data_IF_246426583148
#
_entry.id   IF_246426583148
#
_cell.length_a   1.000
_cell.length_b   1.000
_cell.length_c   1.000
_cell.angle_alpha   90.00
_cell.angle_beta   90.00
_cell.angle_gamma   90.00
#
_symmetry.space_group_name_H-M   'P 1'
#
loop_
_entity.id
_entity.type
_entity.pdbx_description
1 polymer ?
#
# COMPACT_ATOMS: atom_id res chain seq x y z
N UNK A 1 -26.94 -10.96 16.94
CA UNK A 1 -26.24 -10.42 15.67
C UNK A 1 -25.35 -9.31 15.88
N UNK A 2 -26.23 -8.12 16.45
CA UNK A 2 -25.57 -7.24 16.65
C UNK A 2 -24.48 -6.86 17.46
N UNK A 3 -24.43 -7.48 18.51
CA UNK A 3 -23.15 -7.37 19.50
C UNK A 3 -22.25 -8.26 19.64
N UNK A 4 -22.14 -9.23 18.07
CA UNK A 4 -21.22 -10.65 18.31
C UNK A 4 -20.17 -9.45 17.03
N UNK A 5 -20.34 -8.90 15.90
CA UNK A 5 -19.64 -8.35 15.29
C UNK A 5 -18.43 -7.54 15.92
N UNK A 6 -17.05 -7.55 15.33
CA UNK A 6 -15.85 -6.81 15.58
C UNK A 6 -15.98 -5.17 14.68
N UNK A 7 -16.80 -5.55 13.68
CA UNK A 7 -16.29 -4.65 12.84
C UNK A 7 -17.87 -3.29 13.00
N UNK A 8 -16.73 -2.31 13.14
CA UNK A 8 -17.76 -0.63 13.54
C UNK A 8 -19.00 -0.46 12.45
N UNK A 9 -18.56 -1.14 10.89
CA UNK A 9 -19.16 -0.67 10.07
C UNK A 9 -20.55 -1.86 9.81
N UNK A 10 -20.43 -3.00 9.96
CA UNK A 10 -21.35 -3.83 10.14
C UNK A 10 -21.94 -3.75 11.37
N UNK A 11 -21.49 -3.59 12.43
CA UNK A 11 -22.76 -3.54 13.63
C UNK A 11 -23.45 -2.04 13.39
N UNK A 12 -22.90 -1.06 12.72
CA UNK A 12 -23.98 0.19 12.43
C UNK A 12 -24.69 -0.40 10.81
N UNK A 13 -24.43 -1.03 10.25
CA UNK A 13 -25.46 -1.17 8.66
C UNK A 13 -26.14 -2.14 9.64
N UNK A 14 -26.19 -3.05 10.44
CA UNK A 14 -27.27 -4.17 11.62
C UNK A 14 -27.77 -3.31 12.35
N UNK A 15 -27.71 -2.12 12.96
CA UNK A 15 -28.90 -1.50 13.30
C UNK A 15 -29.26 -0.33 12.91
N UNK A 16 -29.02 -0.29 11.52
CA UNK A 16 -29.82 0.11 10.57
C UNK A 16 -31.28 -0.62 10.16
N UNK A 17 -30.57 -2.30 9.92
CA UNK A 17 -31.65 -2.92 9.37
C UNK A 17 -32.92 -3.23 10.56
N UNK A 18 -32.00 -3.24 11.98
CA UNK A 18 -32.88 -3.77 12.96
C UNK A 18 -34.19 -2.23 13.48
N UNK A 19 -33.13 -1.28 13.15
CA UNK A 19 -34.96 -0.42 13.32
C UNK A 19 -35.93 -0.06 12.92
N UNK A 20 -35.34 -0.46 11.36
CA UNK A 20 -36.72 -0.87 9.98
C UNK A 20 -37.33 -1.77 10.25
N UNK A 21 -37.25 -2.88 11.11
CA UNK A 21 -37.64 -4.03 11.53
C UNK A 21 -38.70 -3.53 13.09
N UNK A 22 -38.07 -3.03 13.69
CA UNK A 22 -38.72 -2.34 14.45
C UNK A 22 -39.91 -1.35 14.13
N UNK A 23 -40.30 -0.92 12.66
CA UNK A 23 -40.99 -0.09 12.13
C UNK A 23 -40.47 1.57 12.12
N UNK A 24 -39.22 1.67 12.90
CA UNK A 24 -39.16 3.08 12.83
C UNK A 24 -39.49 3.75 10.97
N UNK A 25 -39.43 5.25 11.53
CA UNK A 25 -39.46 5.77 10.01
C UNK A 25 -37.86 5.81 9.78
N UNK A 26 -38.12 5.97 8.06
CA UNK A 26 -36.56 6.40 7.52
C UNK A 26 -35.85 7.39 7.98
N UNK A 27 -36.59 8.42 8.05
CA UNK A 27 -36.19 9.46 9.10
C UNK A 27 -35.36 9.25 10.17
N UNK A 28 -35.97 8.84 11.12
CA UNK A 28 -35.66 8.54 12.61
C UNK A 28 -34.43 7.56 12.43
N UNK A 29 -34.22 6.50 11.38
CA UNK A 29 -33.46 5.57 11.29
C UNK A 29 -31.95 6.14 10.66
N UNK A 30 -32.36 7.16 9.67
CA UNK A 30 -31.18 8.31 8.98
C UNK A 30 -30.32 9.12 10.25
N UNK A 31 -31.08 9.61 11.29
CA UNK A 31 -30.98 9.99 12.65
C UNK A 31 -29.91 9.22 13.10
N UNK A 32 -30.25 8.26 13.89
CA UNK A 32 -29.99 7.62 14.53
C UNK A 32 -28.73 6.92 13.82
N UNK A 33 -28.38 6.33 12.74
CA UNK A 33 -27.48 5.90 12.40
C UNK A 33 -26.66 6.56 11.52
N UNK A 34 -27.11 8.25 11.24
CA UNK A 34 -26.17 8.94 10.88
C UNK A 34 -25.75 8.49 9.06
N UNK A 35 -26.53 8.07 8.91
CA UNK A 35 -26.30 7.57 7.44
C UNK A 35 -27.27 8.19 6.79
N UNK A 36 -26.58 9.57 5.47
CA UNK A 36 -27.09 9.59 4.40
C UNK A 36 -28.17 8.95 3.23
N UNK A 37 -29.25 9.56 3.29
CA UNK A 37 -30.18 8.72 1.87
C UNK A 37 -29.51 7.87 0.92
N UNK A 38 -28.37 8.70 0.30
CA UNK A 38 -27.49 7.91 -0.39
C UNK A 38 -26.98 6.78 -0.17
N UNK A 39 -26.41 6.60 1.24
CA UNK A 39 -25.85 5.23 1.85
C UNK A 39 -26.88 4.27 1.82
N UNK A 40 -28.11 4.62 2.82
CA UNK A 40 -29.10 4.15 3.04
C UNK A 40 -29.09 3.01 1.86
N UNK A 41 -29.52 3.87 0.84
CA UNK A 41 -29.78 3.03 -0.38
C UNK A 41 -29.20 1.65 -1.27
N UNK A 42 -27.88 2.04 -1.11
CA UNK A 42 -26.37 1.25 -1.01
C UNK A 42 -26.75 0.34 -0.21
N UNK A 43 -26.83 0.81 0.90
CA UNK A 43 -27.01 -0.68 2.17
C UNK A 43 -28.21 -1.68 1.82
N UNK A 44 -29.36 -1.06 1.83
CA UNK A 44 -30.63 -1.67 0.93
C UNK A 44 -30.34 -2.54 0.06
N UNK A 45 -29.75 -1.80 -1.47
CA UNK A 45 -29.55 -2.36 -2.62
C UNK A 45 -28.00 -4.06 -2.83
N UNK A 46 -27.35 -3.64 -1.31
CA UNK A 46 -26.41 -4.30 -1.21
C UNK A 46 -26.67 -5.68 -0.34
N UNK A 47 -27.69 -5.33 0.61
CA UNK A 47 -28.60 -6.53 1.31
C UNK A 47 -29.29 -7.20 0.61
N UNK A 48 -29.96 -6.64 -0.63
CA UNK A 48 -31.19 -7.26 -1.54
C UNK A 48 -30.20 -8.14 -2.92
N UNK A 49 -29.21 -7.67 -2.80
CA UNK A 49 -28.67 -8.62 -3.43
C UNK A 49 -27.68 -9.70 -2.91
N UNK A 50 -27.06 -9.38 -1.74
CA UNK A 50 -25.89 -10.59 -1.29
C UNK A 50 -26.45 -11.09 0.13
N UNK A 51 -27.54 -10.26 0.66
CA UNK A 51 -28.18 -11.05 2.13
C UNK A 51 -27.54 -10.70 3.14
N UNK A 52 -26.97 -11.06 4.42
CA UNK A 52 -26.15 -10.70 5.10
C UNK A 52 -24.55 -10.60 5.09
N UNK A 53 -24.48 -11.48 4.14
CA UNK A 53 -23.15 -10.79 3.60
C UNK A 53 -23.05 -9.44 3.16
N UNK A 54 -23.75 -8.92 2.46
CA UNK A 54 -23.86 -7.48 1.97
C UNK A 54 -23.44 -6.30 3.06
N UNK A 55 -23.49 -6.74 4.32
CA UNK A 55 -23.80 -5.93 5.51
C UNK A 55 -22.14 -6.11 6.16
N UNK A 56 -21.07 -6.74 5.46
CA UNK A 56 -19.74 -7.02 6.24
C UNK A 56 -19.14 -5.82 5.35
N UNK A 57 -18.06 -6.02 6.01
CA UNK A 57 -16.64 -4.70 5.24
C UNK A 57 -15.77 -5.28 4.84
N UNK A 58 -16.15 -4.94 3.65
CA UNK A 58 -15.60 -5.56 2.48
C UNK A 58 -14.68 -4.85 1.93
N UNK A 59 -13.83 -3.83 2.93
CA UNK A 59 -12.25 -3.08 2.17
C UNK A 59 -11.42 -3.65 2.57
N UNK A 60 -10.86 -4.50 3.43
CA UNK A 60 -10.19 -5.34 3.67
C UNK A 60 -10.30 -6.59 2.59
N UNK A 61 -10.98 -6.79 1.39
CA UNK A 61 -11.00 -7.74 0.51
C UNK A 61 -10.59 -7.18 -1.20
N UNK A 62 -10.65 -5.75 -0.56
CA UNK A 62 -10.41 -5.43 -2.19
C UNK A 62 -9.04 -4.77 -2.67
N UNK A 63 -9.32 -6.04 -3.65
CA UNK A 63 -7.44 -5.87 -3.90
C UNK A 63 -6.38 -4.62 -4.39
N UNK A 64 -6.84 -3.50 -4.35
CA UNK A 64 -6.29 -2.56 -5.15
C UNK A 64 -6.09 -2.65 -6.33
N UNK A 65 -5.51 -1.06 -6.77
CA UNK A 65 -5.69 -1.64 -8.26
C UNK A 65 -4.20 -2.27 -8.52
N UNK A 66 -3.64 -3.02 -9.63
CA UNK A 66 -3.38 -3.58 -10.06
C UNK A 66 -1.88 -3.11 -9.94
N UNK A 67 -0.42 -4.43 -9.15
CA UNK A 67 0.79 -3.76 -9.21
C UNK A 67 1.52 -3.44 -10.41
N UNK A 68 2.14 -2.55 -10.81
CA UNK A 68 3.04 -1.97 -12.18
C UNK A 68 3.76 -3.12 -12.29
N UNK A 69 4.16 -3.97 -11.41
CA UNK A 69 4.91 -4.70 -11.61
C UNK A 69 4.39 -6.04 -11.29
N UNK A 70 4.11 -6.93 -12.20
CA UNK A 70 3.84 -8.65 -11.46
C UNK A 70 5.08 -9.09 -10.50
N UNK A 71 4.47 -10.10 -9.61
CA UNK A 71 5.46 -10.37 -8.86
C UNK A 71 7.00 -11.32 -9.24
N UNK A 72 6.71 -11.66 -10.24
CA UNK A 72 7.65 -12.50 -11.77
C UNK A 72 8.81 -11.47 -12.17
N UNK A 73 8.23 -10.60 -12.17
CA UNK A 73 8.87 -9.19 -13.37
C UNK A 73 9.78 -8.44 -12.24
N UNK A 74 9.30 -8.20 -10.85
CA UNK A 74 9.79 -7.75 -9.30
C UNK A 74 10.73 -9.13 -9.27
N UNK A 75 10.93 -10.16 -9.37
CA UNK A 75 11.32 -11.30 -9.22
C UNK A 75 13.00 -11.00 -9.88
N UNK A 76 12.99 -11.13 -11.34
CA UNK A 76 13.67 -10.63 -12.94
C UNK A 76 14.25 -9.26 -12.62
N UNK A 77 13.98 -8.44 -11.65
CA UNK A 77 14.60 -7.18 -11.14
C UNK A 77 15.62 -7.39 -10.01
N UNK A 78 14.96 -7.81 -9.41
CA UNK A 78 16.22 -8.27 -8.17
C UNK A 78 16.99 -9.02 -8.75
N UNK A 79 16.63 -9.99 -9.19
CA UNK A 79 18.28 -11.22 -9.64
C UNK A 79 18.89 -10.27 -10.54
N UNK A 80 18.24 -9.46 -11.50
CA UNK A 80 19.55 -8.39 -11.93
C UNK A 80 20.25 -7.40 -11.70
N UNK A 81 19.54 -6.83 -10.48
CA UNK A 81 20.16 -5.91 -9.40
C UNK A 81 21.03 -6.97 -8.69
N UNK A 82 20.62 -7.80 -8.27
CA UNK A 82 21.86 -8.42 -7.40
C UNK A 82 23.21 -8.79 -8.68
N UNK A 83 23.05 -9.22 -9.87
CA UNK A 83 23.89 -9.69 -10.47
C UNK A 83 24.73 -8.64 -10.90
N UNK A 84 24.21 -7.35 -11.08
CA UNK A 84 24.93 -6.18 -11.73
C UNK A 84 25.64 -5.21 -10.62
N UNK A 85 25.12 -5.80 -8.90
CA UNK A 85 25.55 -5.09 -8.26
C UNK A 85 26.98 -5.50 -7.74
N UNK A 86 26.85 -7.40 -7.82
CA UNK A 86 28.40 -8.07 -7.79
C UNK A 86 29.17 -8.05 -8.81
N UNK A 87 28.79 -7.22 -10.23
CA UNK A 87 30.04 -6.45 -10.90
C UNK A 87 30.18 -5.60 -11.02
N UNK A 88 29.66 -4.95 -9.75
CA UNK A 88 30.15 -3.21 -9.49
C UNK A 88 29.35 -2.21 -10.22
N UNK A 89 27.87 -2.84 -10.63
CA UNK A 89 27.39 -2.15 -11.76
C UNK A 89 26.35 -1.82 -10.44
N UNK A 90 26.10 0.03 -10.28
CA UNK A 90 25.04 0.30 -9.42
C UNK A 90 24.09 1.30 -10.30
N UNK A 91 22.73 0.71 -10.10
CA UNK A 91 21.55 1.30 -11.06
C UNK A 91 21.01 2.77 -10.59
N UNK A 92 20.65 3.56 -10.83
CA UNK A 92 20.09 4.97 -10.55
C UNK A 92 18.52 5.00 -11.51
N UNK A 93 17.74 5.89 -10.65
CA UNK A 93 16.11 5.77 -10.93
C UNK A 93 16.36 5.67 -12.56
N UNK A 94 16.62 6.38 -13.72
CA UNK A 94 16.15 6.52 -14.73
C UNK A 94 17.08 5.33 -15.37
N UNK A 95 18.27 4.51 -14.71
CA UNK A 95 18.34 3.63 -15.73
C UNK A 95 17.41 2.55 -15.39
N UNK A 96 16.66 1.97 -13.96
CA UNK A 96 16.08 1.15 -14.12
C UNK A 96 14.62 1.54 -14.77
N UNK A 97 14.21 2.79 -15.02
CA UNK A 97 13.03 3.49 -15.89
C UNK A 97 13.55 3.25 -17.07
N UNK A 98 14.34 2.94 -17.84
CA UNK A 98 14.77 2.78 -19.35
C UNK A 98 14.47 0.77 -19.16
N UNK A 99 15.46 0.79 -18.07
CA UNK A 99 15.58 -1.09 -18.56
C UNK A 99 13.89 -1.58 -18.64
N UNK A 100 12.99 -1.48 -17.77
CA UNK A 100 11.87 -1.72 -17.37
C UNK A 100 10.70 -1.39 -18.41
N UNK A 101 11.63 -0.48 -19.14
CA UNK A 101 10.20 0.26 -20.62
C UNK A 101 10.71 -0.96 -21.45
N UNK A 102 12.15 -0.93 -21.89
CA UNK A 102 13.16 -2.09 -22.78
C UNK A 102 12.69 -3.22 -22.61
N UNK A 103 12.88 -3.88 -21.82
CA UNK A 103 12.68 -5.25 -21.33
C UNK A 103 11.19 -5.79 -21.24
N UNK A 104 10.14 -4.41 -20.31
CA UNK A 104 9.18 -5.17 -19.84
C UNK A 104 8.26 -4.31 -20.43
N UNK A 105 8.34 -3.42 -21.42
CA UNK A 105 7.49 -2.63 -22.26
C UNK A 105 6.28 -1.70 -21.43
N UNK A 106 7.06 -1.34 -20.22
CA UNK A 106 6.20 -0.66 -19.45
C UNK A 106 6.67 0.69 -19.02
N UNK A 107 5.90 2.14 -18.77
CA UNK A 107 6.24 3.32 -18.98
C UNK A 107 5.73 3.24 -17.36
N UNK A 108 6.79 3.92 -16.53
CA UNK A 108 6.52 4.25 -14.96
C UNK A 108 7.20 5.04 -14.88
N UNK A 109 6.71 5.85 -13.55
CA UNK A 109 7.34 7.31 -13.28
C UNK A 109 8.58 6.73 -12.52
N UNK A 110 9.70 7.51 -12.84
CA UNK A 110 10.53 8.07 -11.71
C UNK A 110 11.13 7.18 -10.51
N UNK A 111 9.70 8.42 -10.17
CA UNK A 111 9.34 8.17 -8.45
C UNK A 111 9.13 6.52 -7.85
N UNK A 112 8.45 5.69 -8.77
CA UNK A 112 8.42 4.61 -8.78
C UNK A 112 9.50 3.49 -8.91
N UNK A 113 10.13 3.66 -9.74
CA UNK A 113 11.29 2.90 -9.94
C UNK A 113 12.41 2.94 -8.34
N UNK A 114 12.41 3.86 -7.74
CA UNK A 114 12.95 3.96 -6.40
C UNK A 114 12.36 2.83 -5.43
N UNK A 115 10.92 3.01 -5.83
CA UNK A 115 10.01 1.73 -4.84
C UNK A 115 10.24 0.35 -5.25
N UNK A 116 10.28 0.21 -6.39
CA UNK A 116 11.00 -1.29 -7.17
C UNK A 116 12.43 -1.54 -6.35
N UNK A 117 13.45 -0.48 -6.35
CA UNK A 117 14.42 -0.93 -5.76
C UNK A 117 14.43 -1.51 -4.82
N UNK A 118 13.22 -0.70 -3.46
CA UNK A 118 13.73 -0.75 -2.12
C UNK A 118 12.88 -2.24 -2.49
N UNK A 119 11.57 -2.78 -2.99
CA UNK A 119 11.08 -3.78 -3.43
C UNK A 119 12.20 -4.92 -3.29
N UNK A 120 13.22 -4.85 -4.17
CA UNK A 120 14.03 -5.58 -4.51
C UNK A 120 15.40 -5.75 -3.58
N UNK A 121 15.56 -5.63 -2.44
CA UNK A 121 16.12 -4.91 -1.08
C UNK A 121 17.25 -4.06 -1.51
N UNK A 122 17.18 -3.17 -2.65
CA UNK A 122 18.11 -2.28 -2.68
C UNK A 122 17.83 -0.94 -1.73
N UNK A 123 19.04 -0.22 -0.90
CA UNK A 123 18.49 0.85 -0.40
C UNK A 123 19.54 1.66 -0.70
N UNK A 124 19.66 3.14 -1.45
CA UNK A 124 20.42 3.95 -1.73
C UNK A 124 21.17 4.42 0.06
N UNK A 125 22.35 4.11 0.02
CA UNK A 125 23.06 3.95 1.00
C UNK A 125 24.56 5.20 0.30
N UNK A 126 23.92 6.19 0.71
CA UNK A 126 25.21 7.32 0.01
C UNK A 126 26.51 7.64 1.32
N UNK A 127 27.12 7.48 0.90
CA UNK A 127 28.78 7.61 2.08
C UNK A 127 28.57 8.79 2.31
N UNK A 128 28.78 9.34 3.42
CA UNK A 128 28.94 10.27 4.46
C UNK A 128 30.03 11.03 3.57
N UNK A 129 29.66 12.07 2.99
CA UNK A 129 30.50 12.82 2.38
C UNK A 129 32.12 13.03 3.43
N UNK A 130 33.11 13.19 2.54
CA UNK A 130 34.45 13.14 3.05
C UNK A 130 34.79 14.58 2.68
N UNK A 131 35.18 15.42 4.08
CA UNK A 131 35.74 16.42 3.73
C UNK A 131 37.32 16.82 2.81
N UNK A 132 37.44 17.71 2.04
CA UNK A 132 38.50 17.58 1.20
C UNK A 132 39.65 17.27 1.92
N UNK A 133 40.12 18.63 3.48
CA UNK A 133 40.89 18.60 4.08
C UNK A 133 40.77 17.46 5.51
N UNK A 134 39.99 16.72 5.15
CA UNK A 134 40.04 15.35 5.87
C UNK A 134 41.08 14.59 6.13
N UNK A 135 42.48 14.94 6.88
CA UNK A 135 43.24 14.16 6.90
C UNK A 135 43.16 13.48 7.53
N UNK A 136 43.86 11.96 7.04
CA UNK A 136 43.49 9.96 7.15
C UNK A 136 44.00 9.75 8.23
N UNK A 137 45.22 10.36 8.40
CA UNK A 137 45.95 10.01 9.73
C UNK A 137 45.23 10.53 10.49
N UNK A 138 45.00 11.69 10.86
CA UNK A 138 44.73 12.13 11.97
C UNK A 138 42.74 11.50 12.35
N UNK A 139 42.74 11.22 11.38
CA UNK A 139 41.12 10.56 11.76
C UNK A 139 41.48 8.66 12.41
N UNK A 140 42.50 8.67 11.97
CA UNK A 140 43.05 6.88 12.94
C UNK A 140 43.47 7.11 14.48
N UNK A 141 43.98 8.05 14.14
CA UNK A 141 45.01 8.89 15.66
C UNK A 141 43.57 8.57 16.92
N UNK A 142 42.85 9.49 15.64
CA UNK A 142 41.35 9.61 17.04
C UNK A 142 40.23 8.66 17.36
N UNK A 143 40.87 7.59 16.70
CA UNK A 143 39.45 6.31 17.13
C UNK A 143 40.69 5.36 17.38
N UNK A 144 41.68 5.60 17.91
CA UNK A 144 42.28 4.92 18.92
C UNK A 144 42.53 4.89 20.25
N UNK A 145 42.62 6.59 20.17
CA UNK A 145 42.86 7.17 21.54
C UNK A 145 40.98 6.45 22.35
N UNK A 146 41.43 6.12 23.50
CA UNK A 146 40.02 5.64 24.39
C UNK A 146 39.12 6.71 24.71
#
# INVERSE_FOLDING_TARGET
MYHASRSAVERRRAQFFALLAEGRSEDDVLAITQYSVRSARKIVARYHLLGLEGLTDGRAQNQGAPRVLTAEEQQTLAARLATDFEAGIVWDGPTLQRWIKEELGKDVYLGRTYEFMRAAGFSPRQLRPQHVKGDPAAQDDFKTKP
#
